data_IF_275251224256
#
_entry.id   IF_275251224256
#
_cell.length_a   1.000
_cell.length_b   1.000
_cell.length_c   1.000
_cell.angle_alpha   90.00
_cell.angle_beta   90.00
_cell.angle_gamma   90.00
#
_symmetry.space_group_name_H-M   'P 1'
#
loop_
_entity.id
_entity.type
_entity.pdbx_description
1 polymer ?
#
# COMPACT_ATOMS: atom_id res chain seq x y z
N UNK A 1 0.76 -8.84 16.12
CA UNK A 1 -0.13 -7.69 15.32
C UNK A 1 -1.54 -7.38 15.89
N UNK A 2 -1.44 -6.16 15.72
CA UNK A 2 -2.78 -5.80 16.31
C UNK A 2 -4.12 -5.41 15.20
N UNK A 3 -5.32 -5.84 15.30
CA UNK A 3 -6.09 -5.25 14.08
C UNK A 3 -6.93 -4.02 14.78
N UNK A 4 -7.18 -3.16 13.81
CA UNK A 4 -7.85 -2.07 13.81
C UNK A 4 -9.62 -1.98 13.26
N UNK A 5 -10.10 -2.73 14.08
CA UNK A 5 -11.89 -3.16 13.79
C UNK A 5 -12.69 -2.10 13.59
N UNK A 6 -13.21 -1.89 12.60
CA UNK A 6 -14.51 -0.49 12.78
C UNK A 6 -15.27 -1.20 13.52
N UNK A 7 -16.19 -0.63 14.45
CA UNK A 7 -16.95 -0.92 15.49
C UNK A 7 -18.10 -1.07 14.89
N UNK A 8 -18.57 -0.92 13.79
CA UNK A 8 -19.98 -1.80 12.89
C UNK A 8 -19.26 -3.64 12.78
N UNK A 9 -17.79 -3.64 12.02
CA UNK A 9 -17.37 -5.11 11.78
C UNK A 9 -17.01 -5.71 13.52
N UNK A 10 -16.66 -5.10 14.27
CA UNK A 10 -16.77 -5.78 15.82
C UNK A 10 -17.82 -5.89 16.31
N UNK A 11 -19.09 -5.31 16.31
CA UNK A 11 -20.40 -5.38 16.56
C UNK A 11 -21.10 -6.79 15.93
N UNK A 12 -20.73 -6.64 14.74
CA UNK A 12 -21.04 -8.04 13.37
C UNK A 12 -20.54 -9.50 14.33
N UNK A 13 -19.32 -9.10 14.01
CA UNK A 13 -18.21 -10.29 14.87
C UNK A 13 -19.12 -10.75 16.06
N UNK A 14 -19.47 -9.71 17.03
CA UNK A 14 -19.27 -10.53 18.12
C UNK A 14 -20.67 -11.05 18.52
N UNK A 15 -21.68 -10.67 17.66
CA UNK A 15 -22.95 -11.56 17.35
C UNK A 15 -22.82 -13.04 16.71
N UNK A 16 -21.65 -13.21 16.17
CA UNK A 16 -21.04 -14.16 15.61
C UNK A 16 -20.38 -15.66 15.90
N UNK A 17 -19.69 -14.91 16.78
CA UNK A 17 -18.49 -15.64 18.10
C UNK A 17 -19.31 -15.91 19.15
N UNK A 18 -18.80 -16.96 20.10
CA UNK A 18 -19.02 -17.52 21.16
C UNK A 18 -18.45 -16.57 22.52
N UNK A 19 -19.59 -15.66 22.84
CA UNK A 19 -19.35 -15.35 24.22
C UNK A 19 -18.67 -14.50 25.41
N UNK A 20 -18.69 -15.98 25.51
CA UNK A 20 -17.40 -16.33 26.72
C UNK A 20 -15.59 -16.29 26.03
N UNK A 21 -15.53 -16.28 25.21
CA UNK A 21 -14.11 -16.22 24.23
C UNK A 21 -13.44 -14.75 24.50
N UNK A 22 -12.20 -15.44 25.37
CA UNK A 22 -11.24 -14.10 24.88
C UNK A 22 -11.76 -13.03 24.15
N UNK A 23 -11.40 -13.38 22.86
CA UNK A 23 -12.17 -11.96 21.47
C UNK A 23 -13.70 -11.48 21.82
N UNK A 24 -14.51 -12.23 22.16
CA UNK A 24 -15.47 -11.56 22.77
C UNK A 24 -15.62 -10.53 23.77
N UNK A 25 -14.78 -11.07 24.70
CA UNK A 25 -14.20 -9.87 26.08
C UNK A 25 -13.68 -8.58 25.40
N UNK A 26 -12.52 -9.35 25.53
CA UNK A 26 -11.89 -7.64 24.29
C UNK A 26 -12.73 -6.79 23.17
N UNK A 27 -13.39 -7.64 22.48
CA UNK A 27 -14.28 -6.57 21.76
C UNK A 27 -15.29 -6.05 22.61
N UNK A 28 -15.73 -6.58 23.71
CA UNK A 28 -16.97 -6.21 24.39
C UNK A 28 -16.33 -4.95 25.57
N UNK A 29 -14.87 -4.73 25.18
CA UNK A 29 -14.27 -3.76 25.91
C UNK A 29 -14.61 -2.64 25.00
N UNK A 30 -14.88 -1.62 25.84
CA UNK A 30 -15.17 -0.03 25.19
C UNK A 30 -13.56 0.20 24.70
N UNK A 31 -13.50 0.66 24.28
CA UNK A 31 -11.83 1.11 23.57
C UNK A 31 -12.48 3.08 23.63
N UNK A 32 -11.53 3.64 23.80
CA UNK A 32 -11.73 5.25 23.82
C UNK A 32 -11.16 6.12 22.39
N UNK A 33 -10.96 4.71 21.32
CA UNK A 33 -10.64 5.33 19.81
C UNK A 33 -11.62 5.38 18.69
N UNK A 34 -12.24 6.28 18.14
CA UNK A 34 -13.03 7.37 17.49
C UNK A 34 -13.55 5.88 16.34
N UNK A 35 -14.24 5.25 16.88
CA UNK A 35 -15.06 3.99 16.14
C UNK A 35 -14.79 3.14 15.65
N UNK A 36 -13.52 2.77 16.28
CA UNK A 36 -12.23 1.49 16.00
C UNK A 36 -12.13 0.60 17.27
N UNK A 37 -12.06 -0.57 17.39
CA UNK A 37 -11.07 -1.41 18.45
C UNK A 37 -10.12 -1.88 18.09
N UNK A 38 -9.12 -1.82 18.99
CA UNK A 38 -7.90 -2.53 18.44
C UNK A 38 -7.95 -3.63 19.45
N UNK A 39 -7.77 -5.09 18.38
CA UNK A 39 -7.83 -6.38 19.10
C UNK A 39 -6.60 -6.86 18.42
N UNK A 40 -5.83 -7.53 19.60
CA UNK A 40 -4.96 -8.31 19.08
C UNK A 40 -4.93 -9.63 18.46
N UNK A 41 -4.07 -9.87 17.34
CA UNK A 41 -4.29 -11.17 16.22
C UNK A 41 -4.84 -12.72 16.91
N UNK A 42 -3.59 -12.35 18.19
CA UNK A 42 -3.26 -13.49 18.52
C UNK A 42 -4.91 -14.40 19.48
N UNK A 43 -6.15 -13.63 19.70
CA UNK A 43 -6.91 -14.04 20.47
C UNK A 43 -8.13 -14.47 19.17
N UNK A 44 -7.92 -14.41 17.81
CA UNK A 44 -8.62 -14.43 16.75
C UNK A 44 -7.84 -16.41 16.30
N UNK A 45 -9.25 -16.78 16.26
CA UNK A 45 -8.74 -18.33 15.83
C UNK A 45 -9.16 -18.50 14.55
N UNK A 46 -9.15 -19.58 13.62
CA UNK A 46 -9.14 -19.45 12.29
C UNK A 46 -11.01 -19.54 12.00
N UNK A 47 -11.64 -19.99 12.60
CA UNK A 47 -13.70 -19.78 12.61
C UNK A 47 -13.81 -18.02 12.62
N UNK A 48 -13.37 -17.18 13.75
CA UNK A 48 -13.72 -16.14 13.93
C UNK A 48 -12.45 -14.83 12.90
N UNK A 49 -11.25 -15.41 12.47
CA UNK A 49 -10.59 -14.81 11.30
C UNK A 49 -11.68 -14.58 9.92
N UNK A 50 -12.18 -16.26 9.83
CA UNK A 50 -12.90 -16.16 8.37
C UNK A 50 -14.39 -15.64 8.17
N UNK A 51 -14.92 -15.63 9.34
CA UNK A 51 -15.92 -14.38 9.64
C UNK A 51 -15.47 -13.37 9.52
N UNK A 52 -14.85 -12.80 10.53
CA UNK A 52 -14.22 -11.23 10.05
C UNK A 52 -13.98 -10.60 8.94
N UNK A 53 -13.20 -11.42 7.96
CA UNK A 53 -12.79 -11.38 6.81
C UNK A 53 -14.27 -11.46 5.88
N UNK A 54 -14.75 -12.16 5.34
CA UNK A 54 -16.41 -12.41 4.97
C UNK A 54 -17.21 -10.71 5.58
N UNK A 55 -16.78 -10.26 6.57
CA UNK A 55 -17.84 -9.27 7.02
C UNK A 55 -17.24 -8.03 6.52
N UNK A 56 -15.70 -7.80 6.57
CA UNK A 56 -15.08 -7.39 5.66
C UNK A 56 -14.78 -6.60 4.78
N UNK A 57 -15.30 -7.71 3.57
CA UNK A 57 -14.81 -8.21 2.22
C UNK A 57 -16.45 -7.43 1.77
N UNK A 58 -17.46 -7.68 2.20
CA UNK A 58 -19.14 -7.00 2.57
C UNK A 58 -18.72 -5.98 2.27
N UNK A 59 -18.09 -4.99 3.53
CA UNK A 59 -18.34 -3.66 3.67
C UNK A 59 -16.80 -3.27 3.19
N UNK A 60 -16.14 -3.63 2.05
CA UNK A 60 -15.11 -3.24 1.72
C UNK A 60 -14.02 -2.53 2.52
N UNK A 61 -14.03 -3.12 3.32
CA UNK A 61 -12.77 -2.41 4.63
C UNK A 61 -11.55 -3.26 4.18
N UNK A 62 -10.84 -2.60 3.20
CA UNK A 62 -9.81 -3.20 2.39
C UNK A 62 -8.47 -2.98 3.43
N UNK A 63 -7.74 -2.13 4.31
CA UNK A 63 -7.05 -2.24 5.54
C UNK A 63 -7.39 -3.36 6.09
N UNK A 64 -8.44 -3.51 6.86
CA UNK A 64 -8.34 -5.03 7.77
C UNK A 64 -8.31 -5.99 7.19
N UNK A 65 -8.93 -6.32 5.59
CA UNK A 65 -8.78 -7.70 4.73
C UNK A 65 -7.55 -7.55 4.75
N UNK A 66 -6.47 -7.11 4.53
CA UNK A 66 -4.84 -7.02 4.11
C UNK A 66 -4.57 -7.91 5.54
N UNK A 67 -4.52 -6.89 6.77
CA UNK A 67 -4.26 -7.07 8.00
C UNK A 67 -4.62 -8.81 7.87
N UNK A 68 -5.68 -9.42 7.34
CA UNK A 68 -5.78 -10.43 8.10
C UNK A 68 -5.45 -11.45 6.95
N UNK A 69 -5.05 -11.28 5.77
CA UNK A 69 -4.76 -12.38 4.77
C UNK A 69 -3.16 -12.29 4.66
N UNK A 70 -2.90 -10.84 5.29
CA UNK A 70 -1.02 -11.26 5.90
C UNK A 70 -1.16 -12.22 6.61
N UNK A 71 -2.12 -12.44 7.95
CA UNK A 71 -1.96 -13.38 9.15
C UNK A 71 -2.46 -14.86 8.54
N UNK A 72 -2.98 -14.80 7.68
CA UNK A 72 -3.23 -16.28 7.04
C UNK A 72 -2.33 -16.77 6.61
N UNK A 73 -1.49 -16.25 5.54
CA UNK A 73 0.15 -16.59 4.90
C UNK A 73 1.01 -16.84 6.06
N UNK A 74 0.80 -16.09 7.50
CA UNK A 74 1.65 -16.34 8.06
C UNK A 74 1.55 -18.22 8.93
N UNK A 75 0.10 -17.97 9.18
CA UNK A 75 -0.36 -19.29 9.25
C UNK A 75 0.04 -20.51 8.33
N UNK A 76 -0.16 -20.14 6.72
CA UNK A 76 -0.68 -21.07 6.41
C UNK A 76 1.29 -21.26 5.45
N UNK A 77 2.02 -20.94 6.18
CA UNK A 77 3.64 -21.14 5.93
C UNK A 77 4.48 -22.18 7.02
N UNK A 78 3.90 -23.26 7.48
CA UNK A 78 4.40 -24.02 8.80
C UNK A 78 5.80 -24.60 8.64
N UNK A 79 6.77 -24.42 7.27
CA UNK A 79 7.55 -24.54 7.11
C UNK A 79 8.73 -22.99 7.94
N UNK A 80 7.85 -22.30 8.76
CA UNK A 80 8.64 -20.91 9.56
C UNK A 80 9.47 -21.62 10.54
N UNK A 81 10.62 -21.85 10.31
CA UNK A 81 11.50 -22.51 11.39
C UNK A 81 11.88 -21.25 11.96
N UNK A 82 11.97 -20.28 12.86
CA UNK A 82 12.97 -19.47 13.96
C UNK A 82 14.23 -18.83 12.72
N UNK A 83 14.48 -17.55 12.58
CA UNK A 83 15.55 -17.13 12.09
C UNK A 83 16.56 -17.63 13.35
N UNK A 84 17.30 -18.93 12.77
CA UNK A 84 18.75 -18.37 13.92
C UNK A 84 19.65 -17.38 14.10
N UNK A 85 19.84 -17.13 12.81
CA UNK A 85 21.18 -15.82 12.85
C UNK A 85 20.48 -15.38 11.31
N UNK A 86 21.55 -13.89 11.10
CA UNK A 86 21.26 -13.10 10.37
C UNK A 86 21.66 -14.08 9.16
N UNK A 87 22.74 -14.44 9.10
CA UNK A 87 23.54 -15.73 8.30
C UNK A 87 22.45 -16.42 7.31
N UNK A 88 21.61 -16.65 8.16
CA UNK A 88 20.62 -17.52 7.69
C UNK A 88 18.84 -16.83 6.83
N UNK A 89 18.87 -15.07 6.74
CA UNK A 89 18.07 -14.70 6.78
C UNK A 89 17.69 -15.03 5.28
N UNK A 90 18.67 -14.46 4.03
CA UNK A 90 18.71 -14.37 3.05
C UNK A 90 18.28 -15.45 2.57
N UNK A 91 18.91 -16.88 2.87
CA UNK A 91 18.40 -18.00 2.14
C UNK A 91 16.81 -18.48 2.37
N UNK A 92 16.71 -18.35 3.90
CA UNK A 92 15.27 -17.89 4.12
C UNK A 92 14.43 -17.20 3.38
N UNK A 93 14.67 -15.89 3.44
CA UNK A 93 13.68 -14.84 2.51
C UNK A 93 13.81 -15.27 1.10
N UNK A 94 14.59 -15.76 0.05
CA UNK A 94 14.56 -16.23 -0.99
C UNK A 94 13.92 -17.64 -1.43
N UNK A 95 14.16 -18.54 0.08
CA UNK A 95 12.72 -19.63 0.01
C UNK A 95 11.56 -19.15 -0.02
N UNK A 96 11.56 -18.07 0.89
CA UNK A 96 9.79 -17.72 1.06
C UNK A 96 9.26 -17.11 0.19
N UNK A 97 10.08 -16.46 -0.71
CA UNK A 97 9.69 -15.59 -1.70
C UNK A 97 9.36 -15.75 -2.60
N UNK A 98 10.27 -17.25 -3.49
CA UNK A 98 10.17 -18.11 -4.47
C UNK A 98 8.81 -18.61 -4.33
N UNK A 99 8.44 -19.06 -3.04
CA UNK A 99 7.69 -20.10 -2.65
C UNK A 99 5.91 -19.63 -3.64
N UNK A 100 5.44 -20.19 -4.32
CA UNK A 100 4.07 -19.51 -4.56
C UNK A 100 4.16 -18.29 -5.62
N UNK A 101 5.52 -17.85 -6.10
CA UNK A 101 5.35 -16.65 -6.88
C UNK A 101 4.42 -16.02 -7.83
N UNK A 102 4.12 -14.72 -8.10
CA UNK A 102 3.83 -14.32 -8.88
C UNK A 102 4.55 -13.11 -9.42
N UNK A 103 4.95 -12.10 -8.82
CA UNK A 103 5.60 -10.98 -10.05
C UNK A 103 7.29 -11.40 -9.33
N UNK A 104 6.95 -11.33 -7.62
CA UNK A 104 7.98 -11.65 -6.96
C UNK A 104 7.87 -10.04 -6.11
N UNK A 105 6.83 -9.79 -5.45
CA UNK A 105 6.77 -8.34 -4.90
C UNK A 105 6.41 -7.99 -3.22
N UNK A 106 6.85 -7.51 -2.93
CA UNK A 106 5.85 -6.95 -1.35
C UNK A 106 5.23 -6.03 -1.11
N UNK A 107 4.32 -5.94 -0.65
CA UNK A 107 3.29 -4.95 -0.54
C UNK A 107 3.45 -4.19 0.70
N UNK A 108 2.92 -2.61 0.91
CA UNK A 108 3.08 -2.42 2.08
C UNK A 108 2.18 -1.30 1.84
N UNK A 109 1.24 -1.19 3.33
CA UNK A 109 -0.07 -0.01 3.31
C UNK A 109 0.70 1.21 3.75
N UNK A 110 0.51 2.12 2.78
CA UNK A 110 0.76 3.42 2.48
C UNK A 110 0.30 4.20 3.37
N UNK A 111 0.68 5.15 4.07
CA UNK A 111 -0.39 6.26 5.35
C UNK A 111 -1.81 6.68 4.21
N UNK A 112 -1.48 6.73 3.01
CA UNK A 112 -3.03 6.78 2.45
C UNK A 112 -3.92 5.52 2.62
N UNK A 113 -3.77 4.34 3.20
CA UNK A 113 -4.40 3.02 3.04
C UNK A 113 -4.45 2.59 1.73
N UNK A 114 -3.41 2.99 0.69
CA UNK A 114 -3.36 2.18 -0.53
C UNK A 114 -2.42 0.95 -0.28
N UNK A 115 -2.10 -0.23 -0.84
CA UNK A 115 -1.52 -1.20 -0.79
C UNK A 115 -0.53 -1.01 -1.77
N UNK A 116 0.62 -0.47 -1.59
CA UNK A 116 1.74 -0.32 -2.74
C UNK A 116 3.04 -1.82 -2.72
N UNK A 117 3.25 -1.88 -4.02
CA UNK A 117 3.41 -3.33 -4.57
C UNK A 117 5.24 -2.45 -4.58
N UNK A 118 5.98 -3.27 -4.20
CA UNK A 118 7.22 -3.11 -4.34
C UNK A 118 8.32 -4.38 -4.76
N UNK A 119 9.08 -4.05 -6.34
CA UNK A 119 9.92 -5.71 -6.29
C UNK A 119 10.65 -5.59 -4.97
N UNK A 120 10.84 -7.30 -5.17
CA UNK A 120 12.18 -7.05 -4.47
C UNK A 120 13.29 -7.52 -5.40
N UNK A 121 14.45 -6.56 -5.67
CA UNK A 121 15.12 -6.66 -6.45
C UNK A 121 16.95 -7.25 -5.53
N UNK A 122 17.22 -7.06 -4.73
CA UNK A 122 18.35 -7.62 -4.35
C UNK A 122 18.11 -7.88 -2.59
N UNK A 123 19.30 -8.33 -1.89
CA UNK A 123 19.67 -8.65 -0.87
C UNK A 123 20.34 -8.93 -0.52
N UNK A 124 21.85 -8.43 0.40
CA UNK A 124 22.69 -8.10 0.76
C UNK A 124 23.10 -8.25 2.64
N UNK A 125 23.90 -9.16 2.93
CA UNK A 125 24.71 -9.26 4.07
C UNK A 125 25.86 -8.03 4.21
N UNK A 126 25.91 -7.31 5.16
CA UNK A 126 27.16 -6.34 5.55
C UNK A 126 27.12 -6.25 6.70
N UNK A 127 28.73 -6.58 7.53
CA UNK A 127 29.55 -6.37 8.44
C UNK A 127 30.72 -5.55 8.23
N UNK A 128 29.93 -3.90 8.92
CA UNK A 128 30.51 -2.79 9.27
C UNK A 128 31.69 -3.28 9.89
N UNK A 129 32.62 -2.55 9.81
CA UNK A 129 34.05 -2.64 10.99
C UNK A 129 33.26 -2.22 11.88
N UNK A 130 32.96 -1.17 12.05
CA UNK A 130 32.49 -0.10 13.64
C UNK A 130 31.01 -0.43 13.84
N UNK A 131 29.70 -1.24 13.25
CA UNK A 131 28.91 -1.04 13.51
C UNK A 131 28.30 -2.47 13.61
N UNK A 132 26.94 -3.13 14.05
CA UNK A 132 26.19 -4.32 13.83
C UNK A 132 25.93 -4.61 12.74
N UNK A 133 26.38 -6.15 12.42
CA UNK A 133 25.83 -6.45 11.18
C UNK A 133 24.60 -6.49 11.48
N UNK A 134 23.87 -6.37 9.49
CA UNK A 134 22.86 -6.08 9.05
C UNK A 134 22.48 -7.08 7.91
N UNK A 135 21.19 -7.29 7.68
CA UNK A 135 20.79 -7.82 6.22
C UNK A 135 19.91 -6.63 5.78
N UNK A 136 20.06 -6.03 4.13
CA UNK A 136 19.46 -5.11 3.67
C UNK A 136 18.51 -5.48 2.47
N UNK A 137 17.50 -5.57 2.22
CA UNK A 137 16.28 -6.01 1.19
C UNK A 137 16.38 -4.90 -0.03
N UNK A 138 16.88 -4.81 -0.97
CA UNK A 138 16.82 -3.46 -2.11
C UNK A 138 15.24 -3.93 -2.72
N UNK A 139 14.49 -2.59 -2.76
CA UNK A 139 13.15 -2.39 -3.25
C UNK A 139 12.96 -1.75 -4.51
N UNK A 140 12.32 -1.87 -5.67
CA UNK A 140 11.98 -0.75 -6.28
C UNK A 140 10.38 -0.60 -6.70
N UNK A 141 10.15 0.19 -7.24
CA UNK A 141 8.97 0.96 -7.75
C UNK A 141 8.99 2.21 -8.56
N UNK A 142 8.17 2.11 -9.42
CA UNK A 142 7.44 3.88 -10.04
C UNK A 142 7.02 4.04 -9.06
N UNK A 143 7.71 5.22 -8.18
CA UNK A 143 6.88 6.02 -7.29
C UNK A 143 6.81 6.98 -7.45
N UNK A 144 5.63 8.03 -7.01
CA UNK A 144 5.53 9.09 -6.92
C UNK A 144 6.45 10.05 -7.25
N UNK A 145 7.57 10.06 -6.05
CA UNK A 145 8.88 10.59 -5.93
C UNK A 145 9.87 10.54 -7.05
N UNK A 146 9.59 9.36 -7.73
CA UNK A 146 10.22 9.22 -9.06
C UNK A 146 9.84 10.31 -10.57
N UNK A 147 8.28 9.96 -10.24
CA UNK A 147 7.79 11.26 -11.37
C UNK A 147 7.72 12.38 -11.44
N UNK A 148 8.16 12.91 -10.15
CA UNK A 148 7.69 13.99 -9.86
C UNK A 148 9.21 15.30 -10.46
N UNK A 149 10.50 14.35 -10.14
CA UNK A 149 11.24 14.49 -10.82
C UNK A 149 11.66 15.00 -12.67
N UNK A 150 12.46 15.84 -12.64
CA UNK A 150 12.66 16.26 -13.90
C UNK A 150 13.70 15.65 -14.75
N UNK A 151 13.85 15.48 -16.23
CA UNK A 151 14.79 14.86 -16.83
C UNK A 151 15.93 14.29 -16.29
N UNK A 152 16.09 12.81 -16.20
CA UNK A 152 17.62 12.60 -15.98
C UNK A 152 18.39 11.97 -17.16
N UNK A 153 19.54 12.99 -17.25
CA UNK A 153 20.37 12.67 -18.45
C UNK A 153 21.41 11.70 -18.02
N UNK A 154 21.89 11.28 -16.58
CA UNK A 154 22.89 10.40 -16.10
C UNK A 154 21.75 9.26 -16.14
N UNK A 155 22.19 8.04 -17.02
CA UNK A 155 21.46 6.68 -16.65
C UNK A 155 22.10 6.09 -15.38
N UNK A 156 22.89 6.71 -14.54
CA UNK A 156 23.04 6.07 -12.88
C UNK A 156 22.39 6.47 -12.12
N UNK A 157 21.25 7.79 -12.74
CA UNK A 157 19.96 8.34 -11.81
C UNK A 157 18.50 7.97 -11.81
N UNK A 158 18.86 7.44 -13.32
CA UNK A 158 17.59 7.15 -13.88
C UNK A 158 16.62 5.97 -12.78
N UNK A 159 17.02 5.59 -11.77
CA UNK A 159 16.26 4.68 -10.61
C UNK A 159 15.59 6.08 -9.25
N UNK A 160 16.33 7.07 -9.54
CA UNK A 160 16.60 7.87 -8.18
C UNK A 160 14.66 8.06 -7.93
N UNK A 161 14.73 8.35 -6.57
CA UNK A 161 13.26 8.20 -5.67
C UNK A 161 12.26 6.57 -6.27
N UNK A 162 13.02 5.40 -7.13
CA UNK A 162 12.06 4.76 -7.46
C UNK A 162 12.43 3.46 -6.21
N UNK A 163 14.00 3.08 -5.70
CA UNK A 163 14.56 2.75 -4.71
C UNK A 163 13.71 2.78 -3.27
N UNK A 164 13.74 2.20 -2.32
CA UNK A 164 13.49 1.83 -1.05
C UNK A 164 13.95 0.88 -0.53
N UNK A 165 14.30 0.46 0.57
CA UNK A 165 14.85 -0.60 1.76
C UNK A 165 14.23 -1.21 2.92
N UNK A 166 14.31 -1.99 3.05
CA UNK A 166 14.39 -2.78 4.20
C UNK A 166 15.42 -3.39 5.14
N UNK A 167 16.06 -2.87 6.47
CA UNK A 167 17.17 -3.19 6.96
C UNK A 167 17.14 -4.17 8.34
N UNK A 168 17.23 -5.08 8.28
CA UNK A 168 17.30 -6.01 9.24
C UNK A 168 18.73 -6.68 10.13
N UNK A 169 18.49 -5.98 11.58
CA UNK A 169 19.68 -6.74 12.71
C UNK A 169 19.65 -7.76 13.08
N UNK A 170 20.40 -8.47 14.02
CA UNK A 170 20.26 -9.50 14.68
C UNK A 170 19.26 -9.38 15.57
N UNK A 171 18.70 -8.06 16.30
CA UNK A 171 17.88 -7.94 17.51
C UNK A 171 16.75 -8.00 16.91
N UNK A 172 16.32 -8.09 15.66
CA UNK A 172 15.27 -8.31 15.17
C UNK A 172 14.43 -9.45 14.28
N UNK A 173 15.40 -10.40 14.57
CA UNK A 173 15.25 -11.85 13.93
C UNK A 173 15.20 -12.40 15.19
N UNK A 174 15.39 -11.99 16.36
CA UNK A 174 15.23 -13.10 17.67
C UNK A 174 13.75 -13.31 17.86
N UNK A 175 13.49 -15.28 17.65
CA UNK A 175 12.67 -15.77 18.36
C UNK A 175 11.45 -15.84 16.62
N UNK A 176 11.78 -15.01 16.00
CA UNK A 176 10.92 -14.64 14.66
C UNK A 176 10.97 -15.28 13.47
N UNK A 177 9.87 -15.53 12.99
CA UNK A 177 9.47 -16.06 11.61
C UNK A 177 9.69 -15.18 10.71
N UNK A 178 10.02 -15.65 9.16
CA UNK A 178 10.29 -14.69 8.26
C UNK A 178 8.96 -13.73 8.13
N UNK A 179 7.95 -14.55 8.04
CA UNK A 179 6.57 -13.78 7.81
C UNK A 179 6.36 -12.90 8.76
N UNK A 180 6.19 -13.32 9.98
CA UNK A 180 6.62 -12.64 11.43
C UNK A 180 7.49 -10.99 11.29
N UNK A 181 8.53 -11.42 10.61
CA UNK A 181 9.46 -9.98 10.55
C UNK A 181 8.97 -9.01 9.45
N UNK A 182 8.92 -10.10 8.47
CA UNK A 182 8.58 -9.00 7.38
C UNK A 182 7.29 -8.03 7.77
N UNK A 183 6.40 -8.86 8.55
CA UNK A 183 4.45 -8.19 9.16
C UNK A 183 5.18 -7.28 10.15
N UNK A 184 5.94 -7.16 10.63
CA UNK A 184 6.11 -6.31 11.99
C UNK A 184 7.21 -4.77 11.44
N UNK A 185 7.30 -4.83 9.91
CA UNK A 185 7.55 -3.72 9.47
C UNK A 185 6.72 -3.45 8.10
N UNK A 186 5.67 -4.02 8.22
CA UNK A 186 4.46 -3.56 7.30
C UNK A 186 4.59 -4.11 5.92
N UNK A 187 5.49 -5.09 5.65
CA UNK A 187 5.57 -5.49 4.69
C UNK A 187 4.75 -7.07 4.08
N UNK A 188 3.82 -7.23 3.53
CA UNK A 188 2.95 -8.44 3.03
C UNK A 188 3.51 -9.41 1.37
N UNK A 189 3.32 -10.41 1.28
CA UNK A 189 3.97 -10.92 0.25
C UNK A 189 2.74 -11.11 -0.80
N UNK A 190 3.36 -11.11 -1.55
CA UNK A 190 1.95 -11.23 -2.77
C UNK A 190 1.30 -12.49 -2.34
N UNK A 191 -0.26 -12.00 -2.88
CA UNK A 191 -1.12 -13.45 -3.16
C UNK A 191 -2.17 -12.44 -4.01
N UNK A 192 -3.17 -13.45 -4.58
CA UNK A 192 -4.28 -13.04 -6.00
C UNK A 192 -4.92 -12.17 -5.80
N UNK A 193 -5.56 -11.85 -4.25
CA UNK A 193 -6.05 -10.51 -3.74
C UNK A 193 -5.21 -9.22 -4.03
N UNK A 194 -4.00 -9.26 -3.45
CA UNK A 194 -3.43 -8.19 -3.87
C UNK A 194 -3.24 -7.73 -5.08
N UNK A 195 -2.86 -8.96 -5.52
CA UNK A 195 -2.37 -8.77 -7.39
C UNK A 195 -3.91 -8.17 -8.31
N UNK A 196 -4.67 -8.72 -7.95
CA UNK A 196 -6.05 -8.52 -8.37
C UNK A 196 -6.54 -7.03 -8.22
N UNK A 197 -5.95 -6.32 -7.10
CA UNK A 197 -6.47 -5.32 -6.51
C UNK A 197 -5.51 -4.41 -7.24
N UNK A 198 -3.88 -4.50 -7.26
CA UNK A 198 -3.39 -3.77 -8.04
C UNK A 198 -3.18 -3.41 -9.40
N UNK A 199 -3.66 -4.45 -10.34
CA UNK A 199 -4.41 -4.59 -12.00
C UNK A 199 -5.10 -3.54 -11.67
N UNK A 200 -6.03 -4.14 -10.94
CA UNK A 200 -7.73 -2.84 -11.48
C UNK A 200 -7.28 -1.42 -10.96
N UNK A 201 -6.12 -1.38 -10.34
CA UNK A 201 -6.11 0.18 -10.30
C UNK A 201 -4.88 0.77 -11.23
N UNK A 202 -4.11 -0.19 -11.75
CA UNK A 202 -2.93 0.01 -12.89
C UNK A 202 -3.79 0.27 -13.82
N UNK A 203 -4.62 -0.49 -14.42
CA UNK A 203 -5.78 -0.17 -16.11
C UNK A 203 -6.62 1.08 -15.61
N UNK A 204 -7.15 1.26 -14.60
CA UNK A 204 -7.78 2.77 -14.17
C UNK A 204 -6.81 3.98 -14.15
N UNK A 205 -5.53 3.67 -13.74
CA UNK A 205 -4.23 4.78 -14.06
C UNK A 205 -4.00 4.78 -15.70
N UNK A 206 -3.95 3.80 -16.65
CA UNK A 206 -3.16 3.85 -17.58
C UNK A 206 -4.61 4.48 -18.72
N UNK A 207 -6.38 4.52 -18.20
CA UNK A 207 -7.14 4.73 -18.62
C UNK A 207 -7.07 6.11 -18.27
N UNK A 208 -6.61 6.75 -17.28
CA UNK A 208 -6.77 8.18 -16.93
C UNK A 208 -5.73 9.15 -17.31
N UNK A 209 -4.27 8.89 -16.86
CA UNK A 209 -3.36 9.26 -17.08
C UNK A 209 -3.08 9.69 -18.11
N UNK A 210 -2.77 9.47 -19.70
CA UNK A 210 -2.77 10.08 -20.94
C UNK A 210 -3.96 11.26 -20.92
N UNK A 211 -5.14 11.45 -20.45
CA UNK A 211 -5.81 12.55 -20.54
C UNK A 211 -6.01 13.98 -19.73
N UNK A 212 -5.11 14.53 -20.62
CA UNK A 212 -4.54 15.63 -20.48
C UNK A 212 -5.80 16.81 -20.11
N UNK A 213 -5.94 18.11 -19.31
CA UNK A 213 -6.98 18.64 -19.37
C UNK A 213 -8.27 18.11 -18.83
N UNK A 214 -8.53 16.88 -18.83
CA UNK A 214 -9.76 16.20 -18.04
C UNK A 214 -9.69 16.76 -16.72
N UNK A 215 -11.38 16.80 -16.27
CA UNK A 215 -11.84 17.29 -15.31
C UNK A 215 -12.21 15.28 -14.47
N UNK A 216 -11.44 15.79 -13.02
CA UNK A 216 -11.69 14.79 -12.08
C UNK A 216 -12.83 14.83 -10.46
N UNK A 217 -13.19 14.19 -10.33
CA UNK A 217 -13.42 14.39 -8.82
C UNK A 217 -13.03 13.67 -8.08
N UNK A 218 -11.96 14.18 -6.85
CA UNK A 218 -11.04 13.41 -6.27
C UNK A 218 -11.77 13.03 -4.56
N UNK A 219 -11.43 12.31 -3.69
CA UNK A 219 -12.28 11.96 -2.66
C UNK A 219 -10.80 11.21 -1.71
N UNK A 220 -11.22 11.08 -0.47
CA UNK A 220 -10.30 10.42 0.22
C UNK A 220 -9.01 10.77 0.90
N UNK A 221 -7.96 10.66 0.07
CA UNK A 221 -6.54 11.12 0.34
C UNK A 221 -5.75 11.74 -0.62
N UNK A 222 -4.69 12.43 -0.82
CA UNK A 222 -4.26 13.48 -1.60
C UNK A 222 -2.74 14.05 -1.04
N UNK A 223 -1.89 13.72 -2.00
CA UNK A 223 -0.39 14.18 -1.22
C UNK A 223 -0.13 15.55 -2.22
N UNK A 224 0.43 16.38 -1.17
CA UNK A 224 0.90 17.46 -1.32
C UNK A 224 2.29 18.07 -1.43
N UNK A 225 2.77 18.97 -1.98
CA UNK A 225 4.26 19.22 -1.36
C UNK A 225 4.11 19.98 -0.46
N UNK A 226 4.66 20.19 0.57
CA UNK A 226 4.88 20.97 1.64
C UNK A 226 5.63 22.50 1.12
N UNK A 227 5.45 23.53 1.90
CA UNK A 227 6.24 25.16 1.89
C UNK A 227 7.45 24.96 2.27
N UNK A 228 8.27 25.41 1.34
CA UNK A 228 9.11 26.01 1.99
C UNK A 228 10.77 25.18 1.49
N UNK A 229 11.83 25.92 1.67
CA UNK A 229 13.34 25.30 0.95
C UNK A 229 13.77 23.52 0.26
N UNK A 230 12.94 23.15 1.84
CA UNK A 230 13.03 21.59 0.76
C UNK A 230 12.08 20.80 1.56
N UNK A 231 10.76 21.42 0.38
CA UNK A 231 9.62 20.65 0.02
C UNK A 231 9.29 18.70 0.86
N UNK A 232 7.90 18.58 1.26
CA UNK A 232 8.12 17.34 1.92
C UNK A 232 6.67 16.90 1.33
N UNK A 233 6.40 15.74 0.51
CA UNK A 233 5.11 15.03 0.35
C UNK A 233 4.76 14.80 2.12
N UNK A 234 3.80 15.86 1.64
CA UNK A 234 2.73 15.63 3.25
C UNK A 234 1.53 14.48 2.53
N UNK A 235 0.79 13.99 3.37
CA UNK A 235 -0.45 13.29 3.67
C UNK A 235 -1.55 13.83 3.73
N UNK A 236 -2.37 14.17 3.00
CA UNK A 236 -3.70 15.06 3.76
C UNK A 236 -5.24 14.35 3.07
N UNK A 237 -6.09 13.70 4.14
CA UNK A 237 -7.30 13.55 4.13
C UNK A 237 -8.25 14.24 3.77
N UNK A 238 -8.98 14.29 2.56
CA UNK A 238 -10.20 15.33 2.83
C UNK A 238 -11.64 14.43 3.46
N UNK A 239 -12.12 15.41 4.06
CA UNK A 239 -13.02 15.34 4.81
C UNK A 239 -14.11 14.28 4.13
N UNK A 240 -14.51 13.49 5.11
CA UNK A 240 -15.71 12.46 4.51
C UNK A 240 -16.79 12.56 4.14
N UNK A 241 -16.92 12.11 2.89
CA UNK A 241 -18.24 12.98 2.04
C UNK A 241 -18.31 13.84 1.33
N UNK A 242 -17.37 14.76 0.84
CA UNK A 242 -16.90 15.43 0.24
C UNK A 242 -15.18 14.83 -0.61
N UNK A 243 -16.02 15.70 -2.05
CA UNK A 243 -15.25 15.75 -3.42
C UNK A 243 -14.48 16.83 -3.39
N UNK A 244 -13.08 16.62 -3.75
CA UNK A 244 -12.23 17.98 -4.22
C UNK A 244 -12.56 17.69 -6.20
N UNK A 245 -12.50 18.90 -6.49
CA UNK A 245 -12.69 18.89 -8.25
C UNK A 245 -10.99 19.11 -8.71
N UNK A 246 -10.86 18.20 -9.81
CA UNK A 246 -9.04 18.53 -10.49
C UNK A 246 -9.05 18.59 -11.77
N UNK A 247 -7.97 19.08 -12.09
CA UNK A 247 -7.93 19.16 -13.54
C UNK A 247 -6.68 18.13 -13.70
N UNK A 248 -6.68 17.50 -14.89
CA UNK A 248 -5.11 16.09 -15.11
C UNK A 248 -4.14 17.14 -15.75
N UNK A 249 -3.33 17.07 -14.79
CA UNK A 249 -1.96 17.90 -15.15
C UNK A 249 -0.68 17.01 -15.30
N UNK A 250 -1.10 15.80 -15.80
CA UNK A 250 -0.05 14.54 -15.94
C UNK A 250 1.30 15.10 -17.49
N UNK A 251 0.71 16.18 -18.53
CA UNK A 251 1.37 15.82 -19.40
C UNK A 251 2.46 17.40 -19.00
N UNK A 252 2.37 17.81 -17.95
CA UNK A 252 3.43 18.53 -16.87
C UNK A 252 4.60 18.10 -16.55
N UNK A 253 4.34 16.15 -16.43
CA UNK A 253 5.74 15.56 -16.04
C UNK A 253 6.24 14.91 -17.30
N UNK A 254 7.46 14.99 -17.12
CA UNK A 254 8.13 13.83 -18.09
C UNK A 254 8.01 12.91 -16.94
N UNK A 255 7.54 12.21 -17.26
CA UNK A 255 7.13 10.25 -16.79
C UNK A 255 7.66 9.67 -17.35
N UNK A 256 8.23 8.89 -17.23
CA UNK A 256 9.06 7.85 -17.75
C UNK A 256 8.69 6.49 -16.51
N UNK A 257 8.54 5.26 -17.15
CA UNK A 257 7.96 4.51 -16.95
C UNK A 257 8.92 2.82 -16.95
N UNK A 258 9.79 2.69 -16.52
CA UNK A 258 11.08 2.03 -16.11
C UNK A 258 9.78 0.30 -15.35
N UNK A 259 9.48 0.00 -16.50
CA UNK A 259 9.05 -2.18 -16.32
C UNK A 259 9.54 -2.70 -16.01
N UNK A 260 10.91 -2.79 -15.99
CA UNK A 260 11.87 -3.99 -15.94
C UNK A 260 12.94 -3.32 -15.06
N UNK A 261 13.41 -4.72 -14.28
CA UNK A 261 14.83 -4.66 -13.39
C UNK A 261 15.61 -6.00 -14.11
N UNK A 262 16.94 -5.30 -13.48
CA UNK A 262 17.60 -6.35 -13.69
C UNK A 262 17.16 -7.81 -12.57
N UNK A 263 17.78 -9.06 -13.06
CA UNK A 263 16.98 -9.91 -12.14
C UNK A 263 18.14 -10.76 -12.26
N UNK A 264 19.63 -10.47 -12.27
CA UNK A 264 20.97 -11.20 -12.17
C UNK A 264 20.94 -11.65 -10.41
N UNK A 265 20.63 -11.09 -9.56
CA UNK A 265 20.57 -11.38 -8.05
C UNK A 265 19.69 -12.58 -7.95
N UNK A 266 18.36 -12.99 -8.34
CA UNK A 266 17.50 -13.73 -8.03
C UNK A 266 17.91 -15.14 -9.47
N UNK A 267 18.51 -14.97 -10.01
CA UNK A 267 19.26 -15.67 -11.11
C UNK A 267 20.49 -16.39 -10.26
N UNK A 268 21.13 -15.92 -10.20
CA UNK A 268 22.66 -16.34 -9.40
C UNK A 268 22.07 -17.21 -8.08
N UNK A 269 20.69 -16.80 -7.43
CA UNK A 269 20.29 -17.49 -6.35
C UNK A 269 19.57 -18.69 -6.63
N UNK A 270 19.72 -19.03 -7.82
CA UNK A 270 18.94 -20.54 -8.73
C UNK A 270 17.61 -20.31 -8.75
N UNK A 271 16.93 -19.21 -9.16
CA UNK A 271 15.62 -18.71 -9.44
C UNK A 271 15.74 -18.45 -10.39
N UNK A 272 14.47 -19.33 -11.58
CA UNK A 272 14.70 -18.96 -12.79
C UNK A 272 13.99 -17.95 -13.49
N UNK A 273 12.59 -17.79 -12.75
CA UNK A 273 11.54 -17.08 -13.68
C UNK A 273 11.44 -15.77 -12.67
N UNK A 274 10.45 -14.64 -12.92
CA UNK A 274 10.36 -13.87 -11.95
C UNK A 274 10.96 -12.76 -11.28
N UNK A 275 10.60 -11.71 -10.73
CA UNK A 275 11.48 -10.17 -9.98
C UNK A 275 11.74 -9.72 -10.86
N UNK A 276 11.46 -9.71 -12.13
CA UNK A 276 11.93 -8.80 -13.41
C UNK A 276 11.10 -7.62 -13.26
N UNK A 277 10.03 -7.59 -12.95
CA UNK A 277 8.63 -6.55 -13.55
C UNK A 277 8.94 -5.71 -12.31
N UNK A 278 8.95 -4.40 -12.41
CA UNK A 278 8.56 -3.02 -12.03
C UNK A 278 7.11 -2.70 -11.79
N UNK A 279 6.80 -2.70 -10.70
CA UNK A 279 5.33 -2.42 -10.35
C UNK A 279 5.30 -1.09 -10.48
N UNK A 280 4.14 -0.23 -11.26
CA UNK A 280 3.29 0.82 -11.07
C UNK A 280 2.88 1.76 -9.97
N UNK A 281 3.35 2.49 -9.20
CA UNK A 281 2.40 3.28 -7.95
C UNK A 281 1.46 4.05 -9.02
N UNK A 282 0.41 3.80 -8.82
CA UNK A 282 -0.75 4.71 -9.48
C UNK A 282 -1.35 5.62 -8.92
N UNK A 283 -0.47 7.07 -8.81
CA UNK A 283 -0.78 8.09 -8.23
C UNK A 283 -0.92 9.43 -9.40
N UNK A 284 -1.96 9.99 -9.98
CA UNK A 284 -1.90 10.88 -10.94
C UNK A 284 -1.49 12.46 -10.24
N UNK A 285 -0.78 13.23 -11.00
CA UNK A 285 -0.50 14.47 -11.01
C UNK A 285 -1.62 15.69 -11.23
N UNK A 286 -2.89 15.75 -10.65
CA UNK A 286 -3.54 16.56 -10.60
C UNK A 286 -3.58 18.42 -10.53
N UNK A 287 -4.67 19.03 -10.84
CA UNK A 287 -4.60 20.58 -10.22
C UNK A 287 -5.77 20.76 -9.48
N UNK A 288 -5.60 20.83 -8.03
CA UNK A 288 -6.83 20.74 -7.25
C UNK A 288 -7.21 22.26 -7.45
N UNK A 289 -8.54 22.63 -7.81
CA UNK A 289 -9.26 23.59 -8.35
C UNK A 289 -10.09 24.41 -7.08
N UNK A 290 -10.47 24.35 -5.84
CA UNK A 290 -10.30 24.97 -4.62
C UNK A 290 -9.05 25.64 -3.71
N UNK A 291 -7.94 24.70 -4.02
CA UNK A 291 -6.52 25.13 -3.23
C UNK A 291 -5.73 25.59 -4.56
N UNK A 292 -6.08 25.78 -5.72
CA UNK A 292 -5.04 26.56 -6.52
C UNK A 292 -3.35 25.71 -6.43
N UNK A 293 -3.72 24.07 -6.29
CA UNK A 293 -2.38 23.71 -5.92
C UNK A 293 -2.12 22.13 -6.67
N UNK A 294 -0.91 21.89 -7.00
CA UNK A 294 -0.79 20.92 -7.46
C UNK A 294 -0.97 19.20 -6.37
N UNK A 295 -1.80 18.50 -6.73
CA UNK A 295 -2.02 17.53 -5.96
C UNK A 295 -1.65 15.88 -6.46
N UNK A 296 -1.29 15.18 -5.91
CA UNK A 296 -0.74 13.56 -6.09
C UNK A 296 -1.84 12.69 -5.46
N UNK A 297 -2.83 12.09 -6.51
CA UNK A 297 -3.94 11.62 -6.36
C UNK A 297 -3.94 9.75 -6.31
N UNK A 298 -3.50 9.09 -5.33
CA UNK A 298 -3.84 7.63 -6.23
C UNK A 298 -5.21 7.14 -6.96
N UNK A 299 -4.89 6.34 -7.91
CA UNK A 299 -6.01 6.32 -8.89
C UNK A 299 -7.46 5.97 -8.39
N UNK A 300 -7.24 4.74 -7.20
CA UNK A 300 -8.78 4.45 -6.30
C UNK A 300 -9.19 5.34 -6.13
N UNK A 301 -8.89 6.65 -5.81
CA UNK A 301 -9.62 7.58 -5.22
C UNK A 301 -9.95 8.93 -6.52
N UNK A 302 -10.07 8.45 -7.47
CA UNK A 302 -10.00 9.34 -8.95
C UNK A 302 -11.50 8.79 -9.62
N UNK A 303 -12.47 9.80 -10.01
CA UNK A 303 -13.46 9.61 -10.78
C UNK A 303 -13.24 10.36 -11.53
N UNK A 304 -14.42 10.19 -12.88
CA UNK A 304 -14.85 11.34 -14.19
C UNK A 304 -15.50 11.90 -13.25
N UNK A 305 -15.12 13.54 -13.69
CA UNK A 305 -16.00 14.12 -13.61
C UNK A 305 -17.46 14.30 -14.30
N UNK A 306 -18.44 13.95 -14.19
CA UNK A 306 -19.67 14.16 -14.75
C UNK A 306 -20.52 15.93 -14.64
N UNK A 307 -20.88 16.18 -16.16
CA UNK A 307 -21.03 17.37 -16.32
C UNK A 307 -22.72 16.99 -15.89
N UNK A 308 -23.08 18.44 -15.40
CA UNK A 308 -25.07 18.25 -14.90
C UNK A 308 -25.10 19.13 -15.61
N UNK A 309 -26.01 19.49 -16.91
CA UNK A 309 -26.33 20.22 -17.92
C UNK A 309 -27.26 21.47 -16.77
N UNK A 310 -28.46 20.67 -16.43
CA UNK A 310 -29.31 21.32 -15.53
C UNK A 310 -29.05 21.88 -14.25
N UNK A 311 -27.86 22.10 -14.21
CA UNK A 311 -27.58 23.16 -12.67
C UNK A 311 -27.50 24.32 -13.54
N UNK A 312 -27.31 24.36 -14.52
CA UNK A 312 -27.10 25.84 -15.53
C UNK A 312 -28.81 26.44 -15.23
N UNK A 313 -29.79 25.55 -15.16
CA UNK A 313 -31.55 25.96 -15.16
C UNK A 313 -31.51 26.41 -13.59
N UNK A 314 -30.81 25.97 -12.61
CA UNK A 314 -30.69 26.61 -11.08
C UNK A 314 -29.57 28.03 -10.61
N UNK A 315 -29.09 27.89 -11.88
CA UNK A 315 -28.38 29.35 -11.66
C UNK A 315 -28.55 30.81 -12.53
N UNK A 316 -29.93 30.33 -13.34
CA UNK A 316 -30.97 31.47 -13.78
C UNK A 316 -31.71 31.87 -12.30
N UNK A 317 -31.73 33.16 -11.90
CA UNK A 317 -32.51 33.80 -11.36
C UNK A 317 -34.50 33.40 -11.67
N UNK A 318 -34.70 32.85 -11.16
CA UNK A 318 -36.69 32.84 -11.35
C UNK A 318 -37.29 33.50 -11.11
N UNK A 319 -38.20 33.79 -12.35
CA UNK A 319 -38.89 34.84 -13.08
C UNK A 319 -39.37 35.55 -11.80
N UNK A 320 -40.08 35.30 -11.12
CA UNK A 320 -40.64 35.68 -9.63
C UNK A 320 -39.32 36.50 -8.94
N UNK A 321 -38.25 36.71 -9.44
CA UNK A 321 -37.18 37.69 -8.81
C UNK A 321 -36.34 38.24 -9.58
N UNK A 322 -36.72 38.50 -10.48
CA UNK A 322 -36.41 39.57 -11.66
C UNK A 322 -37.34 41.02 -11.32
#
# INVERSE_FOLDING_TARGET
>A
MEFEIPETQANALLGMIDEDSLLAKRLSEYGLSRGKRVVPSHLFDATSLNTLYGLCRTANERELMFQMLALDNIHAAPAARKIPGLEHLIPGLIAWLSRDMIDGWLYKLGKDGVLQPWLVHSMRYVQPVDSAAYVIIGLLASTLQAAERGPVTDPRLRRTGMTNSITFYAEDILDCTIPELMTSYGYFKECAEFKNEYETHLKRFMQMQPKFGAQFTVSGTVWMSSEGPRPQLECMRLQAGTTARCVNDEELLERHFDTTADATFWRSSGIGEGFERIPQHCYLHLFHLDYHRSVWVHVQNVEVYRYKPELRDKLVLPHAHR
#
